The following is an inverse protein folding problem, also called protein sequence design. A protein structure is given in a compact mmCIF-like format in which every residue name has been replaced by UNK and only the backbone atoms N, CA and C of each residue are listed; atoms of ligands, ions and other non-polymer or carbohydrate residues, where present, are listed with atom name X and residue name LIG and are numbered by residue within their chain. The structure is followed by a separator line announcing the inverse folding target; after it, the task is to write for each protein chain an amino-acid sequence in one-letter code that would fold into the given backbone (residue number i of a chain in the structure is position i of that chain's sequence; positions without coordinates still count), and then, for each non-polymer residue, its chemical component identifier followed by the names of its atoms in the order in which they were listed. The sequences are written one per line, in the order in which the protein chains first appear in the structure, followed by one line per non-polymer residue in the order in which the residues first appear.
data_IF_820748135839
#
_entry.id   IF_820748135839
#
_cell.length_a   1.000
_cell.length_b   1.000
_cell.length_c   1.000
_cell.angle_alpha   90.00
_cell.angle_beta   90.00
_cell.angle_gamma   90.00
#
_symmetry.space_group_name_H-M   'P 1'
#
loop_
_entity.id
_entity.type
_entity.pdbx_description
1 polymer ?
#
# COMPACT_ATOMS: atom_id res chain seq x y z
N UNK A 1 51.88 -8.20 -0.96
CA UNK A 1 50.54 -8.63 -2.04
C UNK A 1 49.13 -8.90 -0.88
N UNK A 2 48.71 -7.42 -1.17
CA UNK A 2 47.52 -7.50 -0.15
C UNK A 2 46.15 -7.33 -1.03
N UNK A 3 45.38 -8.45 -0.66
CA UNK A 3 43.93 -8.91 -1.35
C UNK A 3 43.19 -8.10 -1.07
N UNK A 4 42.35 -7.30 -1.78
CA UNK A 4 41.28 -6.53 -1.71
C UNK A 4 40.16 -7.38 -0.77
N UNK A 5 40.04 -6.52 0.28
CA UNK A 5 38.95 -6.32 0.84
C UNK A 5 37.71 -6.13 0.29
N UNK A 6 36.63 -6.63 -0.53
CA UNK A 6 35.80 -6.78 -0.61
C UNK A 6 34.16 -6.37 0.23
N UNK A 7 34.35 -4.79 -0.49
CA UNK A 7 32.73 -4.31 0.33
C UNK A 7 31.91 -4.77 0.29
N UNK A 8 31.07 -5.29 1.40
CA UNK A 8 30.16 -6.52 1.07
C UNK A 8 28.88 -5.17 1.00
N UNK A 9 28.44 -4.50 -0.37
CA UNK A 9 27.72 -3.59 0.25
C UNK A 9 26.14 -4.91 -0.16
N UNK A 10 25.55 -4.48 1.03
CA UNK A 10 24.16 -5.26 1.31
C UNK A 10 23.47 -4.87 0.58
N UNK A 11 22.72 -5.75 0.08
CA UNK A 11 21.48 -5.54 -0.80
C UNK A 11 20.77 -5.52 -0.49
N UNK A 12 20.29 -3.81 -0.28
CA UNK A 12 18.75 -3.31 0.55
C UNK A 12 17.66 -4.30 0.03
N UNK A 13 17.29 -5.61 0.57
CA UNK A 13 16.38 -6.07 0.28
C UNK A 13 15.02 -4.71 -0.70
N UNK A 14 14.50 -5.18 -1.90
CA UNK A 14 13.63 -3.89 -1.90
C UNK A 14 12.30 -4.18 -1.62
N UNK A 15 11.54 -3.83 -0.70
CA UNK A 15 10.58 -4.50 -0.30
C UNK A 15 9.01 -3.70 -0.91
N UNK A 16 9.66 -2.77 -1.71
CA UNK A 16 8.36 -2.54 -3.16
C UNK A 16 9.18 -2.49 -4.57
N UNK A 17 7.87 -2.47 -5.67
CA UNK A 17 7.87 -2.27 -6.63
C UNK A 17 7.28 -1.37 -7.26
N UNK A 18 7.53 -0.51 -8.36
CA UNK A 18 6.80 0.40 -8.91
C UNK A 18 6.40 -0.59 -10.00
N UNK A 19 4.81 0.05 -10.40
CA UNK A 19 4.42 -0.36 -11.84
C UNK A 19 3.91 0.40 -12.27
N UNK A 20 4.33 0.88 -13.93
CA UNK A 20 3.82 1.62 -14.31
C UNK A 20 2.42 1.68 -14.88
N UNK A 21 1.69 2.40 -14.78
CA UNK A 21 0.01 2.33 -15.78
C UNK A 21 -0.31 1.89 -16.93
N UNK A 22 0.54 2.78 -17.44
CA UNK A 22 0.60 1.80 -19.16
C UNK A 22 1.28 0.63 -19.57
N UNK A 23 1.90 -0.06 -18.49
CA UNK A 23 2.31 -1.70 -18.91
C UNK A 23 1.18 -2.51 -18.79
N UNK A 24 0.39 -1.92 -17.46
CA UNK A 24 -0.90 -2.59 -17.04
C UNK A 24 -1.84 -3.43 -18.54
N UNK A 25 -1.46 -4.77 -18.79
CA UNK A 25 -2.81 -5.07 -19.56
C UNK A 25 -4.26 -4.77 -19.08
N UNK A 26 -4.70 -4.33 -20.13
CA UNK A 26 -6.37 -4.65 -19.87
C UNK A 26 -6.90 -6.13 -19.74
N UNK A 27 -7.73 -6.27 -18.36
CA UNK A 27 -8.44 -6.59 -17.90
C UNK A 27 -9.60 -6.85 -17.86
N UNK A 28 -10.85 -7.66 -18.56
CA UNK A 28 -12.26 -7.50 -18.29
C UNK A 28 -12.74 -8.05 -16.63
N UNK A 29 -12.91 -7.09 -15.94
CA UNK A 29 -13.53 -7.78 -14.81
C UNK A 29 -15.40 -7.72 -14.16
N UNK A 30 -16.23 -8.74 -14.41
CA UNK A 30 -17.43 -8.85 -13.82
C UNK A 30 -17.83 -8.94 -13.20
N UNK A 31 -18.39 -7.80 -12.25
CA UNK A 31 -19.16 -7.41 -10.32
C UNK A 31 -20.27 -7.46 -10.14
N UNK A 32 -21.31 -7.64 -9.30
CA UNK A 32 -22.67 -7.45 -9.44
C UNK A 32 -22.92 -5.85 -8.99
N UNK A 33 -23.97 -5.94 -9.64
CA UNK A 33 -24.26 -4.32 -9.13
C UNK A 33 -23.92 -3.67 -8.27
N UNK A 34 -24.12 -4.17 -6.85
CA UNK A 34 -23.36 -3.39 -5.73
C UNK A 34 -22.00 -2.88 -5.87
N UNK A 35 -21.14 -4.37 -6.48
CA UNK A 35 -19.90 -3.96 -6.38
C UNK A 35 -19.36 -3.44 -7.40
N UNK A 36 -20.10 -2.80 -8.44
CA UNK A 36 -19.50 -2.00 -9.58
C UNK A 36 -20.50 -0.72 -9.04
N UNK A 37 -21.20 -0.77 -8.71
CA UNK A 37 -21.34 0.73 -8.32
C UNK A 37 -20.12 1.63 -7.33
N UNK A 38 -19.56 0.40 -5.81
CA UNK A 38 -18.52 0.77 -5.41
C UNK A 38 -17.14 1.00 -6.30
N UNK A 39 -16.87 0.09 -7.13
CA UNK A 39 -15.47 -0.17 -8.15
C UNK A 39 -15.67 1.61 -8.52
N UNK A 40 -17.09 1.90 -9.69
CA UNK A 40 -17.05 3.28 -10.07
C UNK A 40 -16.97 4.43 -9.46
N UNK A 41 -17.37 4.59 -8.30
CA UNK A 41 -17.07 5.49 -7.35
C UNK A 41 -15.73 5.44 -6.89
N UNK A 42 -14.75 4.78 -6.38
CA UNK A 42 -13.43 4.66 -6.33
C UNK A 42 -12.87 4.72 -7.44
N UNK A 43 -13.69 4.78 -9.16
CA UNK A 43 -12.50 5.35 -9.67
C UNK A 43 -12.56 6.40 -10.11
N UNK A 44 -13.82 6.95 -10.18
CA UNK A 44 -14.15 8.37 -9.55
C UNK A 44 -13.40 9.22 -8.90
N UNK A 45 -12.86 8.72 -7.02
CA UNK A 45 -12.39 9.06 -6.61
C UNK A 45 -10.76 9.27 -6.99
N UNK A 46 -10.32 8.24 -7.52
CA UNK A 46 -8.96 8.14 -8.10
C UNK A 46 -8.80 8.91 -9.29
N UNK A 47 -9.33 9.70 -9.92
CA UNK A 47 -9.33 10.32 -11.11
C UNK A 47 -8.62 11.53 -10.41
N UNK A 48 -7.67 12.54 -11.49
CA UNK A 48 -7.21 13.70 -10.58
C UNK A 48 -8.16 14.59 -9.89
N UNK A 49 -9.04 15.20 -11.02
CA UNK A 49 -10.13 15.91 -10.26
C UNK A 49 -10.87 15.15 -8.69
N UNK A 50 -11.11 14.03 -9.22
CA UNK A 50 -12.08 13.34 -8.05
C UNK A 50 -11.14 13.47 -7.12
N UNK A 51 -9.93 13.25 -7.21
CA UNK A 51 -8.51 12.98 -5.57
C UNK A 51 -8.33 14.55 -5.37
N UNK A 52 -8.22 15.40 -6.10
CA UNK A 52 -8.28 16.93 -5.86
C UNK A 52 -9.45 17.56 -4.77
N UNK A 53 -10.65 17.16 -5.46
CA UNK A 53 -12.01 17.28 -4.61
C UNK A 53 -12.18 16.53 -3.21
N UNK A 54 -11.74 15.62 -3.39
CA UNK A 54 -12.02 14.62 -1.82
C UNK A 54 -10.60 15.64 -0.66
N UNK A 55 -9.78 15.65 -1.36
CA UNK A 55 -8.45 16.57 -0.90
C UNK A 55 -8.99 17.44 -0.31
N UNK A 56 -9.91 18.21 -1.07
CA UNK A 56 -10.05 19.69 -0.50
C UNK A 56 -11.10 19.78 0.30
N UNK A 57 -11.97 18.75 -0.12
CA UNK A 57 -13.70 18.34 1.10
C UNK A 57 -12.81 18.08 2.47
N UNK A 58 -11.84 17.11 2.56
CA UNK A 58 -10.97 16.87 4.03
C UNK A 58 -10.27 17.82 4.43
N UNK A 59 -9.61 18.54 3.84
CA UNK A 59 -8.76 20.31 4.21
C UNK A 59 -10.11 21.17 5.32
N UNK A 60 -11.13 21.29 4.53
CA UNK A 60 -12.30 21.79 4.76
C UNK A 60 -12.99 21.55 6.24
N UNK A 61 -12.82 20.51 6.83
CA UNK A 61 -12.95 19.61 7.54
C UNK A 61 -11.79 19.71 8.78
N UNK A 62 -10.46 20.44 8.41
CA UNK A 62 -9.45 19.85 9.34
C UNK A 62 -8.69 18.42 9.16
N UNK A 63 -9.83 17.30 8.59
CA UNK A 63 -8.92 15.85 8.29
C UNK A 63 -7.57 15.97 7.32
N UNK A 64 -6.94 15.06 7.35
CA UNK A 64 -5.77 14.54 6.39
C UNK A 64 -6.54 14.36 4.79
N UNK A 65 -5.29 14.47 4.39
CA UNK A 65 -5.56 14.78 2.89
C UNK A 65 -5.34 12.54 2.40
N UNK A 66 -5.65 11.86 3.20
CA UNK A 66 -5.30 10.60 2.93
C UNK A 66 -6.31 9.80 2.28
N UNK A 67 -6.14 8.86 1.32
CA UNK A 67 -6.90 7.58 0.48
C UNK A 67 -7.23 6.49 1.10
N UNK A 68 -7.71 6.34 2.07
CA UNK A 68 -7.32 4.60 2.34
C UNK A 68 -8.32 3.89 2.28
N UNK A 69 -8.46 2.64 1.53
CA UNK A 69 -9.39 1.70 0.82
C UNK A 69 -8.91 0.29 1.24
N UNK A 70 -9.59 -0.26 1.98
CA UNK A 70 -9.41 -1.66 1.95
C UNK A 70 -10.53 -2.71 1.17
N UNK A 71 -9.88 -3.63 0.60
CA UNK A 71 -10.78 -4.66 -0.45
C UNK A 71 -10.87 -5.75 0.04
N UNK A 72 -11.94 -6.18 0.65
CA UNK A 72 -12.23 -7.36 1.15
C UNK A 72 -13.22 -8.47 0.05
N UNK A 73 -12.97 -9.42 0.73
CA UNK A 73 -13.70 -10.83 -0.16
C UNK A 73 -13.18 -12.14 -0.14
N UNK A 74 -13.09 -13.15 -0.71
CA UNK A 74 -12.89 -14.28 -0.67
C UNK A 74 -11.68 -14.15 -1.85
N UNK A 75 -10.65 -15.25 -1.58
CA UNK A 75 -9.65 -15.41 -1.92
C UNK A 75 -9.76 -15.70 -3.88
N UNK A 76 -9.33 -14.90 -4.86
CA UNK A 76 -9.23 -15.52 -6.32
C UNK A 76 -10.41 -15.07 -6.54
N UNK A 77 -11.26 -13.55 -6.21
CA UNK A 77 -11.80 -12.76 -6.22
C UNK A 77 -11.69 -11.58 -7.36
N UNK A 78 -11.04 -11.48 -7.75
CA UNK A 78 -10.32 -10.45 -8.44
C UNK A 78 -9.73 -9.21 -7.89
N UNK A 79 -9.64 -8.62 -6.30
CA UNK A 79 -9.48 -7.62 -5.79
C UNK A 79 -8.03 -7.35 -6.33
N UNK A 80 -7.10 -7.91 -6.21
CA UNK A 80 -5.79 -7.15 -6.78
C UNK A 80 -5.95 -7.23 -8.38
N UNK A 81 -6.26 -7.86 -9.13
CA UNK A 81 -6.68 -7.15 -10.51
C UNK A 81 -7.75 -6.25 -10.50
N UNK A 82 -8.60 -5.88 -9.75
CA UNK A 82 -9.71 -4.86 -9.51
C UNK A 82 -8.34 -3.02 -9.54
N UNK A 83 -7.47 -3.37 -8.37
CA UNK A 83 -6.70 -2.27 -8.64
C UNK A 83 -5.90 -1.92 -9.59
N UNK A 84 -4.98 -3.02 -10.04
CA UNK A 84 -4.18 -2.74 -11.45
C UNK A 84 -5.40 -2.07 -12.68
N UNK A 85 -6.90 -2.06 -12.56
CA UNK A 85 -7.44 -1.89 -14.08
C UNK A 85 -7.91 -0.30 -13.54
N UNK A 86 -7.97 -0.42 -12.18
CA UNK A 86 -8.82 1.34 -11.63
C UNK A 86 -7.11 2.33 -11.77
N UNK A 87 -6.35 1.45 -11.83
CA UNK A 87 -4.77 2.01 -11.86
C UNK A 87 -4.15 2.67 -13.28
N UNK A 88 -4.77 1.74 -14.29
CA UNK A 88 -4.98 1.60 -15.64
C UNK A 88 -5.41 2.95 -16.01
N UNK A 89 -6.75 2.82 -15.65
CA UNK A 89 -7.72 3.45 -16.01
C UNK A 89 -7.91 5.21 -15.53
N UNK A 90 -7.28 5.61 -14.55
CA UNK A 90 -7.11 6.51 -13.83
C UNK A 90 -6.04 7.10 -13.78
N UNK A 91 -4.87 5.65 -14.72
CA UNK A 91 -3.36 6.25 -15.23
C UNK A 91 -2.57 6.72 -14.04
N UNK A 92 -2.94 6.13 -13.41
CA UNK A 92 -1.92 6.28 -11.44
C UNK A 92 -0.47 4.88 -11.49
N UNK A 93 0.37 5.07 -11.11
CA UNK A 93 1.15 3.92 -11.29
C UNK A 93 1.11 3.28 -9.95
N UNK A 94 1.41 2.07 -9.71
CA UNK A 94 1.24 1.12 -8.32
C UNK A 94 2.53 1.33 -7.71
N UNK A 95 3.23 1.44 -6.58
CA UNK A 95 3.62 0.82 -5.53
C UNK A 95 3.46 -0.21 -4.79
N UNK A 96 3.47 -1.40 -5.61
CA UNK A 96 3.57 -2.66 -4.49
C UNK A 96 4.26 -2.74 -3.46
N UNK A 97 3.76 -2.86 -2.19
CA UNK A 97 4.45 -3.32 -0.72
C UNK A 97 4.21 -4.99 -0.68
N UNK A 98 5.06 -5.28 -0.58
CA UNK A 98 5.11 -7.19 -0.34
C UNK A 98 5.10 -7.05 0.78
N UNK A 99 4.26 -7.27 1.46
CA UNK A 99 4.00 -8.12 2.99
C UNK A 99 4.51 -9.44 3.00
N UNK A 100 4.51 -10.06 2.51
CA UNK A 100 5.64 -11.65 2.68
C UNK A 100 7.43 -11.16 2.47
N UNK A 101 8.04 -9.95 2.20
CA UNK A 101 9.28 -9.65 2.13
C UNK A 101 9.66 -8.97 3.38
N UNK A 102 8.53 -8.12 3.76
CA UNK A 102 8.21 -7.59 5.15
C UNK A 102 8.65 -8.40 6.48
N UNK A 103 7.52 -9.28 6.47
CA UNK A 103 7.71 -10.43 7.27
C UNK A 103 8.87 -11.21 7.73
N UNK A 104 9.52 -11.59 6.61
CA UNK A 104 10.44 -12.53 6.44
C UNK A 104 12.00 -11.74 7.20
N UNK A 105 12.30 -10.51 7.65
CA UNK A 105 13.12 -9.75 7.75
C UNK A 105 13.04 -9.57 9.35
N UNK A 106 14.11 -9.69 9.77
CA UNK A 106 14.71 -9.98 11.14
C UNK A 106 13.96 -8.66 12.43
N UNK A 107 13.56 -9.08 13.12
CA UNK A 107 13.08 -7.85 14.23
C UNK A 107 13.85 -7.43 14.45
N UNK A 108 13.28 -5.43 14.22
CA UNK A 108 13.89 -3.98 14.02
C UNK A 108 14.74 -3.63 12.72
N UNK A 109 14.59 -4.97 12.06
CA UNK A 109 14.81 -4.24 10.04
C UNK A 109 13.39 -4.20 9.41
N UNK A 110 12.29 -5.14 9.96
CA UNK A 110 10.82 -4.67 9.74
C UNK A 110 10.24 -3.65 9.95
N UNK A 111 10.20 -2.87 10.87
CA UNK A 111 10.24 -1.31 11.74
C UNK A 111 10.20 -0.59 10.34
N UNK A 112 11.73 -0.44 10.85
CA UNK A 112 12.47 0.72 10.12
C UNK A 112 12.17 0.52 8.16
N UNK A 113 11.71 -0.68 7.76
CA UNK A 113 11.51 -0.77 6.18
C UNK A 113 10.14 -0.70 6.09
N UNK A 114 9.28 -0.39 6.99
CA UNK A 114 8.09 -0.22 7.29
C UNK A 114 8.10 1.14 7.38
N UNK A 115 8.74 2.04 8.05
CA UNK A 115 8.63 3.17 7.88
C UNK A 115 9.10 3.82 6.98
N UNK A 116 10.60 3.12 6.41
CA UNK A 116 11.18 4.02 4.87
C UNK A 116 10.42 3.78 4.01
N UNK A 117 9.19 2.53 3.91
CA UNK A 117 8.15 2.86 3.02
C UNK A 117 7.18 3.96 2.29
N UNK A 118 6.68 3.98 3.82
CA UNK A 118 5.57 5.38 3.94
C UNK A 118 6.66 6.62 3.96
N UNK A 119 7.71 6.85 4.44
CA UNK A 119 8.45 7.80 3.81
C UNK A 119 8.90 8.22 2.18
N UNK A 120 9.23 7.30 1.77
CA UNK A 120 9.71 7.11 0.15
C UNK A 120 8.71 7.09 -0.56
N UNK A 121 6.76 6.76 -0.04
CA UNK A 121 6.07 7.27 -0.87
C UNK A 121 5.60 8.38 -0.69
N UNK A 122 5.38 8.84 0.29
CA UNK A 122 5.44 10.52 1.12
C UNK A 122 6.44 11.58 0.12
N UNK A 123 7.83 11.07 -0.04
CA UNK A 123 9.23 11.69 -1.33
C UNK A 123 7.94 11.68 -2.67
N UNK A 124 7.69 10.35 -2.77
CA UNK A 124 7.42 10.30 -4.65
C UNK A 124 5.94 11.18 -4.46
N UNK A 125 5.09 11.33 -3.59
CA UNK A 125 3.54 12.16 -3.41
C UNK A 125 4.25 13.61 -3.79
N UNK A 126 4.87 14.19 -2.98
CA UNK A 126 5.57 15.45 -3.46
C UNK A 126 6.27 16.14 -4.58
N UNK A 127 6.98 15.31 -5.06
CA UNK A 127 8.06 15.42 -6.33
C UNK A 127 6.99 14.89 -7.76
N UNK A 128 6.06 14.00 -7.70
CA UNK A 128 5.63 13.89 -8.65
C UNK A 128 3.93 14.55 -8.62
N UNK A 129 3.59 15.26 -7.11
CA UNK A 129 2.77 15.88 -7.57
C UNK A 129 0.94 15.23 -8.18
N UNK A 130 1.20 14.20 -8.03
CA UNK A 130 0.14 13.05 -8.71
C UNK A 130 0.14 11.76 -7.84
N UNK A 131 -0.02 11.32 -6.54
CA UNK A 131 0.35 10.12 -5.76
C UNK A 131 -0.15 9.16 -6.92
N UNK A 132 0.69 8.38 -6.43
CA UNK A 132 0.49 6.78 -7.46
C UNK A 132 -0.18 6.37 -6.16
N UNK A 133 -0.56 5.03 -6.45
CA UNK A 133 -1.28 3.87 -5.25
C UNK A 133 -0.50 3.33 -4.30
N UNK A 134 -0.61 3.60 -3.28
CA UNK A 134 0.23 2.38 -2.86
C UNK A 134 -0.56 1.19 -2.39
N UNK A 135 -0.64 0.08 -2.76
CA UNK A 135 -0.95 -1.63 -2.41
C UNK A 135 0.10 -2.67 -1.69
N UNK A 136 -1.05 -2.88 -0.73
CA UNK A 136 -0.74 -3.68 0.17
C UNK A 136 -1.36 -5.34 -0.37
N UNK A 137 -0.78 -5.62 -0.82
CA UNK A 137 -1.26 -7.51 -1.28
C UNK A 137 -1.53 -7.97 -0.15
N UNK A 138 -2.29 -9.19 -0.07
CA UNK A 138 -2.57 -9.85 1.04
C UNK A 138 -2.23 -9.25 2.44
N UNK A 139 -2.98 -8.03 2.44
CA UNK A 139 -3.22 -7.68 3.89
C UNK A 139 -3.43 -8.02 5.08
N UNK A 140 -4.56 -9.26 4.62
CA UNK A 140 -4.79 -10.40 5.76
C UNK A 140 -3.40 -10.78 6.36
N UNK A 141 -2.55 -10.94 5.81
CA UNK A 141 -1.68 -11.28 6.49
C UNK A 141 -0.38 -10.35 7.82
N UNK A 142 -1.11 -9.29 7.61
CA UNK A 142 -1.16 -8.21 8.66
C UNK A 142 -2.00 -7.89 9.49
N UNK A 143 -2.96 -7.24 8.83
CA UNK A 143 -4.22 -7.55 9.73
C UNK A 143 -5.23 -8.42 10.30
N UNK A 144 -4.16 -9.55 10.60
CA UNK A 144 -4.80 -10.75 11.09
C UNK A 144 -5.52 -10.53 12.82
N UNK A 145 -6.15 -11.37 12.98
CA UNK A 145 -6.93 -11.38 14.64
C UNK A 145 -6.11 -11.18 15.72
N UNK A 146 -6.14 -9.69 16.38
CA UNK A 146 -5.08 -9.73 17.80
C UNK A 146 -5.53 -10.84 18.53
N UNK A 147 -4.06 -11.51 18.68
CA UNK A 147 -4.73 -13.02 19.90
C UNK A 147 -4.51 -12.12 21.17
N UNK A 148 -5.85 -11.55 22.03
CA UNK A 148 -5.54 -11.21 23.66
C UNK A 148 -5.09 -12.08 24.04
N UNK A 149 -3.76 -11.95 25.11
CA UNK A 149 -3.39 -12.80 26.06
C UNK A 149 -1.66 -13.40 25.09
N UNK A 150 -1.23 -12.49 24.02
CA UNK A 150 -0.28 -13.05 23.60
C UNK A 150 0.82 -12.91 24.51
N UNK A 151 1.72 -13.84 25.00
CA UNK A 151 3.10 -14.38 25.91
C UNK A 151 4.01 -14.84 24.77
N UNK A 152 4.21 -15.22 23.47
CA UNK A 152 5.25 -15.32 22.97
C UNK A 152 5.40 -14.10 22.07
N UNK A 153 6.77 -13.86 22.00
CA UNK A 153 7.19 -12.90 21.39
C UNK A 153 7.40 -12.47 20.08
N UNK A 154 6.59 -13.63 19.41
CA UNK A 154 5.77 -13.35 17.61
C UNK A 154 5.00 -13.15 17.91
N UNK A 155 4.23 -12.88 19.23
CA UNK A 155 2.51 -12.25 18.35
C UNK A 155 2.80 -10.99 18.92
N UNK A 156 3.94 -10.64 19.91
CA UNK A 156 4.15 -9.25 20.43
C UNK A 156 4.53 -8.32 19.25
N UNK A 157 5.99 -9.01 18.62
CA UNK A 157 6.25 -8.76 17.06
C UNK A 157 5.14 -8.27 15.96
N UNK A 158 4.83 -8.89 15.89
CA UNK A 158 3.16 -8.77 15.08
C UNK A 158 2.58 -7.77 15.26
N UNK A 159 1.87 -7.56 16.41
CA UNK A 159 1.14 -6.20 17.41
C UNK A 159 2.16 -5.03 17.22
N UNK A 160 3.40 -5.21 16.94
CA UNK A 160 4.02 -3.93 16.42
C UNK A 160 4.28 -3.34 15.23
N UNK A 161 3.94 -4.52 14.80
CA UNK A 161 3.94 -4.22 12.67
C UNK A 161 2.96 -3.39 12.36
N UNK A 162 1.82 -4.11 12.99
CA UNK A 162 0.09 -3.61 12.98
C UNK A 162 0.14 -2.14 13.41
N UNK A 163 0.70 -1.77 14.59
CA UNK A 163 0.63 -0.62 15.11
C UNK A 163 1.43 0.50 14.18
N UNK A 164 2.51 -0.13 13.75
CA UNK A 164 3.80 1.00 12.60
C UNK A 164 2.98 1.30 11.49
N UNK A 165 1.85 -0.14 10.72
CA UNK A 165 1.26 0.39 9.48
C UNK A 165 0.03 1.11 9.80
N UNK A 166 -1.17 0.88 10.83
CA UNK A 166 -1.81 1.87 11.53
C UNK A 166 -1.83 2.80 11.40
N UNK A 167 -0.55 3.90 12.15
CA UNK A 167 -0.13 4.64 12.13
C UNK A 167 0.35 5.57 10.66
N UNK A 168 1.26 4.75 10.15
CA UNK A 168 1.12 4.89 8.71
C UNK A 168 0.06 5.50 7.84
N UNK A 169 -0.79 4.74 7.73
CA UNK A 169 -2.01 4.94 7.16
C UNK A 169 -2.53 5.84 7.50
N UNK A 170 -2.55 6.54 8.68
CA UNK A 170 -3.38 7.23 9.73
C UNK A 170 -2.60 8.67 9.58
N UNK A 171 -1.26 8.74 9.18
CA UNK A 171 -0.70 9.78 8.75
C UNK A 171 -0.22 9.65 7.38
N UNK A 172 -0.93 8.95 5.92
CA UNK A 172 -0.94 8.83 4.82
C UNK A 172 -1.57 10.20 4.08
N UNK A 173 -0.90 10.85 3.52
CA UNK A 173 -0.90 11.75 2.66
C UNK A 173 -0.54 11.18 0.95
N UNK A 174 -1.98 10.48 0.59
CA UNK A 174 -1.94 9.80 -0.67
C UNK A 174 -3.13 8.85 -0.80
N UNK A 175 -2.69 8.03 -1.85
CA UNK A 175 -3.87 6.54 -1.63
C UNK A 175 -2.91 5.63 -1.20
N UNK A 176 -3.35 4.80 -0.88
CA UNK A 176 -3.21 3.27 -0.08
C UNK A 176 -4.45 2.58 -0.13
N UNK A 177 -4.36 1.21 -0.94
CA UNK A 177 -5.47 0.36 -1.27
C UNK A 177 -5.13 -1.03 -0.29
N UNK A 178 -5.45 -1.71 0.32
CA UNK A 178 -5.58 -2.93 0.88
C UNK A 178 -6.33 -3.86 0.40
N UNK A 179 -5.62 -5.07 -0.32
CA UNK A 179 -6.27 -6.37 -0.30
C UNK A 179 -6.18 -7.50 0.04
#
# INVERSE_FOLDING_TARGET
IFADAGTFTGRKQQIAGTIECKSIAPKELFYEKHEADQVATLERMLTEEGYKSVCEALKKKNLRTGLTVLMHGAPGTGKTSCVYELARRTGRDIIIADVSKIKNCYVGETEKNIKALFDDYKRSVNEDGRPKILLFNEADAIFGVRKEGATDAVDKMEGSLQNIILQGMEDLEGILIAT
#
